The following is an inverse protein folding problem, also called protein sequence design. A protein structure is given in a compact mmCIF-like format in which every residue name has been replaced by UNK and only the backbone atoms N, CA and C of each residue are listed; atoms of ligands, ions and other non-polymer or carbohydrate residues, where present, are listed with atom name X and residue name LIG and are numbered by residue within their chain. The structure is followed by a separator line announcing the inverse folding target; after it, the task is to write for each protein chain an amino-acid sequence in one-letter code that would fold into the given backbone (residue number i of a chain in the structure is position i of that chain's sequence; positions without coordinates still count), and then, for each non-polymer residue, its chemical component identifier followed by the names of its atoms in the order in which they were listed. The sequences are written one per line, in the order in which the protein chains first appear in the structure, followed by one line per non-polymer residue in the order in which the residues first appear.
data_IF_314765371361
#
_entry.id   IF_314765371361
#
_cell.length_a   1.000
_cell.length_b   1.000
_cell.length_c   1.000
_cell.angle_alpha   90.00
_cell.angle_beta   90.00
_cell.angle_gamma   90.00
#
_symmetry.space_group_name_H-M   'P 1'
#
loop_
_entity.id
_entity.type
_entity.pdbx_description
1 polymer ?
#
# COMPACT_ATOMS: atom_id res chain seq x y z
N UNK A 1 6.33 -43.16 86.43
CA UNK A 1 5.67 -44.78 86.70
C UNK A 1 4.49 -44.84 87.75
N UNK A 2 3.88 -43.78 87.34
CA UNK A 2 1.77 -44.01 87.75
C UNK A 2 0.74 -43.73 86.50
N UNK A 3 1.52 -43.30 85.37
CA UNK A 3 1.26 -43.47 83.91
C UNK A 3 0.97 -44.27 82.97
N UNK A 4 1.85 -45.36 83.39
CA UNK A 4 1.91 -46.53 82.56
C UNK A 4 0.98 -48.12 83.21
N UNK A 5 0.24 -47.94 83.66
CA UNK A 5 -0.76 -48.69 83.70
C UNK A 5 -2.52 -48.67 83.27
N UNK A 6 -2.44 -47.27 82.99
CA UNK A 6 -3.73 -47.00 82.12
C UNK A 6 -3.86 -47.03 80.54
N UNK A 7 -2.40 -47.29 80.15
CA UNK A 7 -2.19 -47.74 78.83
C UNK A 7 -2.11 -49.35 78.58
N UNK A 8 -2.01 -49.90 79.19
CA UNK A 8 -2.08 -51.47 79.26
C UNK A 8 -3.61 -52.27 79.54
N UNK A 9 -4.71 -51.57 79.07
CA UNK A 9 -6.05 -52.00 78.79
C UNK A 9 -6.32 -52.09 77.35
N UNK A 10 -5.00 -51.83 76.47
CA UNK A 10 -4.48 -52.13 75.12
C UNK A 10 -3.67 -53.64 75.33
N UNK A 11 -4.47 -54.49 75.62
CA UNK A 11 -4.62 -55.86 74.97
C UNK A 11 -5.43 -57.43 75.38
N UNK A 12 -5.86 -57.83 74.58
CA UNK A 12 -6.68 -58.98 74.99
C UNK A 12 -8.02 -58.96 75.35
N UNK A 13 -9.33 -59.01 75.02
CA UNK A 13 -9.67 -59.80 73.60
C UNK A 13 -11.15 -59.29 73.50
N UNK A 14 -11.18 -59.49 72.48
CA UNK A 14 -12.51 -60.01 71.49
C UNK A 14 -12.94 -59.02 69.99
N UNK A 15 -11.80 -58.85 68.97
CA UNK A 15 -11.61 -60.17 68.45
C UNK A 15 -12.42 -61.16 67.74
N UNK A 16 -13.66 -60.11 66.79
CA UNK A 16 -14.33 -61.06 65.70
C UNK A 16 -14.48 -59.59 64.98
N UNK A 17 -13.75 -59.28 64.01
CA UNK A 17 -14.07 -58.68 62.46
C UNK A 17 -13.25 -58.61 61.31
N UNK A 18 -12.66 -59.16 60.98
CA UNK A 18 -12.72 -58.60 59.28
C UNK A 18 -10.59 -59.24 58.73
N UNK A 19 -10.84 -59.84 58.44
CA UNK A 19 -9.59 -60.82 57.80
C UNK A 19 -10.08 -60.99 56.02
N UNK A 20 -10.52 -59.84 55.42
CA UNK A 20 -10.07 -60.27 53.88
C UNK A 20 -8.88 -59.76 52.83
N UNK A 21 -8.36 -60.73 52.67
CA UNK A 21 -6.98 -60.25 51.81
C UNK A 21 -7.49 -59.55 50.49
N UNK A 22 -6.42 -58.56 50.29
CA UNK A 22 -6.02 -57.95 49.20
C UNK A 22 -5.53 -58.72 48.42
N UNK A 23 -6.32 -58.98 47.28
CA UNK A 23 -6.04 -59.46 45.66
C UNK A 23 -6.99 -59.06 44.63
N UNK A 24 -6.64 -58.16 43.61
CA UNK A 24 -7.15 -58.32 42.19
C UNK A 24 -8.92 -58.03 41.54
N UNK A 25 -9.66 -57.24 41.47
CA UNK A 25 -9.98 -57.02 40.51
C UNK A 25 -10.11 -55.83 39.78
N UNK A 26 -10.28 -55.79 38.41
CA UNK A 26 -9.87 -54.92 37.23
C UNK A 26 -11.22 -53.94 37.42
N UNK A 27 -10.74 -52.41 37.75
CA UNK A 27 -11.67 -51.14 37.60
C UNK A 27 -10.86 -50.60 35.87
N UNK A 28 -11.72 -50.79 35.14
CA UNK A 28 -11.92 -50.46 33.99
C UNK A 28 -11.86 -48.63 34.48
N UNK A 29 -10.63 -48.39 33.57
CA UNK A 29 -10.51 -46.52 33.73
C UNK A 29 -11.26 -46.39 32.58
N UNK A 30 -12.36 -45.75 32.59
CA UNK A 30 -13.05 -44.63 32.04
C UNK A 30 -11.70 -43.48 31.51
N UNK A 31 -11.74 -43.34 30.34
CA UNK A 31 -10.37 -42.50 29.86
C UNK A 31 -11.11 -41.23 29.54
N UNK A 32 -10.81 -40.27 30.49
CA UNK A 32 -11.32 -38.31 30.28
C UNK A 32 -12.08 -38.38 29.04
N UNK A 33 -12.86 -37.17 28.92
CA UNK A 33 -13.69 -37.81 27.97
C UNK A 33 -12.63 -36.34 27.12
N UNK A 34 -12.56 -36.88 25.66
CA UNK A 34 -11.66 -35.84 24.90
C UNK A 34 -12.16 -34.57 24.98
N UNK A 35 -11.39 -33.31 25.13
CA UNK A 35 -11.54 -31.84 25.17
C UNK A 35 -12.11 -31.82 23.89
N UNK A 36 -13.25 -32.17 23.17
CA UNK A 36 -13.91 -31.49 21.87
C UNK A 36 -13.04 -30.55 21.25
N UNK A 37 -12.05 -30.57 20.79
CA UNK A 37 -11.02 -29.58 20.40
C UNK A 37 -12.34 -28.26 19.68
N UNK A 38 -12.58 -27.45 20.15
CA UNK A 38 -13.10 -26.53 19.47
C UNK A 38 -12.45 -25.81 18.33
N UNK A 39 -12.95 -26.64 17.22
CA UNK A 39 -12.36 -25.71 15.98
C UNK A 39 -12.46 -24.56 15.92
N UNK A 40 -11.63 -23.42 15.94
CA UNK A 40 -11.24 -22.59 16.21
C UNK A 40 -11.82 -22.26 14.78
N UNK A 41 -12.81 -21.46 14.25
CA UNK A 41 -12.72 -21.19 13.02
C UNK A 41 -11.67 -20.58 12.60
N UNK A 42 -11.18 -20.61 11.76
CA UNK A 42 -9.82 -19.92 11.03
C UNK A 42 -10.39 -19.08 10.62
N UNK A 43 -10.12 -17.84 10.82
CA UNK A 43 -9.87 -16.07 10.02
C UNK A 43 -9.37 -16.68 9.13
N UNK A 44 -10.03 -16.26 7.82
CA UNK A 44 -9.24 -16.22 6.48
C UNK A 44 -8.16 -15.15 6.62
N UNK A 45 -6.94 -15.62 5.91
CA UNK A 45 -5.48 -15.05 6.02
C UNK A 45 -6.00 -13.74 5.32
N UNK A 46 -5.42 -12.76 5.41
CA UNK A 46 -5.72 -11.65 5.20
C UNK A 46 -5.11 -11.28 4.00
N UNK A 47 -4.06 -12.12 3.49
CA UNK A 47 -3.30 -11.97 2.19
C UNK A 47 -3.31 -13.44 1.89
N UNK A 48 -3.01 -13.40 0.46
CA UNK A 48 -2.63 -14.40 -0.42
C UNK A 48 -1.42 -15.60 0.26
N UNK A 49 -1.97 -16.60 0.11
CA UNK A 49 -1.49 -18.18 0.99
C UNK A 49 -0.59 -18.79 0.06
N UNK A 50 -0.65 -17.99 -1.32
CA UNK A 50 0.33 -18.96 -2.55
C UNK A 50 1.21 -18.08 -3.40
N UNK A 51 1.64 -18.41 -4.27
CA UNK A 51 2.23 -17.18 -5.15
C UNK A 51 1.68 -17.12 -5.91
N UNK A 52 1.91 -15.48 -6.74
CA UNK A 52 1.30 -15.10 -7.38
C UNK A 52 1.18 -16.26 -8.73
N UNK A 53 2.07 -17.01 -9.50
CA UNK A 53 3.01 -17.83 -10.10
C UNK A 53 1.68 -19.28 -9.61
N UNK A 54 1.30 -19.86 -8.61
CA UNK A 54 0.69 -20.37 -8.01
C UNK A 54 -0.55 -20.54 -8.66
N UNK A 55 -1.28 -18.76 -7.91
CA UNK A 55 -2.46 -19.03 -8.53
C UNK A 55 -3.09 -18.59 -9.71
N UNK A 56 -1.93 -18.51 -10.22
CA UNK A 56 -2.11 -18.03 -12.39
C UNK A 56 -2.26 -19.42 -12.50
N UNK A 57 -2.49 -20.63 -12.36
CA UNK A 57 -2.64 -21.82 -12.32
C UNK A 57 -4.00 -21.94 -12.77
N UNK A 58 -5.04 -21.47 -11.82
CA UNK A 58 -6.50 -21.73 -11.97
C UNK A 58 -7.10 -20.66 -13.27
N UNK A 59 -6.70 -19.68 -13.31
CA UNK A 59 -7.42 -19.01 -14.35
C UNK A 59 -6.90 -19.72 -16.02
N UNK A 60 -5.17 -19.94 -15.50
CA UNK A 60 -4.66 -21.02 -16.80
C UNK A 60 -5.80 -22.10 -17.19
N UNK A 61 -6.32 -22.99 -16.45
CA UNK A 61 -6.35 -24.13 -16.44
C UNK A 61 -8.37 -23.70 -17.20
N UNK A 62 -8.42 -23.27 -16.21
CA UNK A 62 -9.89 -22.55 -16.81
C UNK A 62 -10.27 -21.92 -18.35
N UNK A 63 -9.15 -21.74 -18.63
CA UNK A 63 -8.82 -20.57 -20.12
C UNK A 63 -8.61 -22.00 -21.10
N UNK A 64 -7.72 -22.47 -20.86
CA UNK A 64 -7.59 -24.00 -21.56
C UNK A 64 -8.71 -24.66 -21.93
N UNK A 65 -9.12 -24.78 -20.98
CA UNK A 65 -10.25 -26.39 -20.73
C UNK A 65 -11.85 -25.52 -20.76
N UNK A 66 -11.85 -24.16 -20.53
CA UNK A 66 -13.78 -23.77 -20.54
C UNK A 66 -13.72 -22.48 -21.62
N UNK A 67 -12.60 -22.15 -22.14
CA UNK A 67 -12.28 -20.64 -23.07
C UNK A 67 -12.47 -19.37 -22.12
N UNK A 68 -12.08 -19.60 -20.46
CA UNK A 68 -12.06 -18.64 -19.67
C UNK A 68 -14.02 -18.15 -19.18
N UNK A 69 -14.45 -19.10 -19.44
CA UNK A 69 -15.79 -19.13 -19.28
C UNK A 69 -16.26 -19.11 -18.06
N UNK A 70 -16.81 -18.56 -17.09
CA UNK A 70 -17.46 -18.75 -15.53
C UNK A 70 -17.67 -20.37 -15.43
N UNK A 71 -17.36 -20.71 -14.40
CA UNK A 71 -17.46 -22.15 -13.90
C UNK A 71 -17.60 -22.14 -12.33
N UNK A 72 -17.84 -23.34 -12.11
CA UNK A 72 -17.65 -24.07 -10.84
C UNK A 72 -16.76 -24.11 -10.08
N UNK A 73 -16.57 -23.82 -8.67
CA UNK A 73 -14.85 -24.13 -8.23
C UNK A 73 -14.84 -25.17 -8.49
N UNK A 74 -15.80 -26.56 -8.18
CA UNK A 74 -15.54 -28.03 -8.41
C UNK A 74 -14.80 -28.08 -10.18
N UNK A 75 -15.33 -27.48 -11.16
CA UNK A 75 -14.65 -27.45 -12.58
C UNK A 75 -13.46 -27.03 -12.69
N UNK A 76 -13.47 -25.61 -11.71
CA UNK A 76 -12.17 -25.34 -11.77
C UNK A 76 -11.03 -26.19 -10.94
N UNK A 77 -11.28 -27.15 -9.91
CA UNK A 77 -10.22 -28.28 -9.61
C UNK A 77 -10.19 -29.08 -10.60
N UNK A 78 -11.00 -29.76 -11.43
CA UNK A 78 -11.58 -30.41 -12.47
C UNK A 78 -10.18 -30.11 -13.47
N UNK A 79 -10.53 -28.72 -14.14
CA UNK A 79 -9.71 -28.29 -15.43
C UNK A 79 -8.56 -28.38 -14.57
N UNK A 80 -7.56 -28.29 -13.17
CA UNK A 80 -6.44 -28.69 -13.23
C UNK A 80 -5.46 -29.86 -12.80
N UNK A 81 -6.69 -30.76 -12.74
CA UNK A 81 -6.45 -31.84 -12.47
C UNK A 81 -6.00 -32.44 -10.63
N UNK A 82 -6.99 -31.74 -10.14
CA UNK A 82 -6.82 -31.76 -8.25
C UNK A 82 -8.32 -31.69 -7.83
N UNK A 83 -8.14 -32.62 -6.59
CA UNK A 83 -9.53 -32.33 -5.86
C UNK A 83 -9.82 -31.10 -5.61
N UNK A 84 -11.07 -30.96 -5.40
CA UNK A 84 -11.61 -29.59 -4.71
C UNK A 84 -11.44 -29.66 -3.13
N UNK A 85 -10.30 -29.70 -2.91
CA UNK A 85 -10.07 -30.07 -1.20
C UNK A 85 -9.93 -28.21 -0.49
N UNK A 86 -9.08 -28.23 0.52
CA UNK A 86 -8.52 -27.61 1.75
C UNK A 86 -7.48 -26.61 1.19
N UNK A 87 -6.95 -27.08 0.73
CA UNK A 87 -5.71 -26.21 -0.47
C UNK A 87 -6.11 -25.91 -1.76
N UNK A 88 -6.90 -26.70 -2.21
CA UNK A 88 -7.52 -26.01 -3.43
C UNK A 88 -8.09 -24.66 -3.38
N UNK A 89 -9.00 -24.50 -2.53
CA UNK A 89 -9.63 -23.69 -1.57
C UNK A 89 -8.79 -22.64 -1.37
N UNK A 90 -7.85 -22.77 -0.83
CA UNK A 90 -7.04 -21.57 -0.57
C UNK A 90 -6.56 -21.07 -1.41
N UNK A 91 -6.37 -21.79 -2.30
CA UNK A 91 -5.46 -21.27 -3.58
C UNK A 91 -6.47 -20.42 -4.23
N UNK A 92 -8.17 -21.10 -4.72
CA UNK A 92 -9.25 -20.28 -5.18
C UNK A 92 -8.96 -18.60 -4.21
N UNK A 93 -8.75 -18.67 -3.41
CA UNK A 93 -8.92 -17.42 -2.33
C UNK A 93 -7.66 -17.02 -2.43
N UNK A 94 -6.14 -17.50 -2.85
CA UNK A 94 -5.18 -16.34 -3.30
C UNK A 94 -5.54 -15.90 -4.41
N UNK A 95 -6.05 -16.26 -5.57
CA UNK A 95 -6.38 -16.03 -6.74
C UNK A 95 -7.45 -14.92 -7.22
N UNK A 96 -8.29 -14.68 -6.05
CA UNK A 96 -9.09 -13.93 -6.05
C UNK A 96 -8.63 -12.09 -4.98
N UNK A 97 -7.48 -12.69 -4.27
CA UNK A 97 -6.99 -11.28 -3.62
C UNK A 97 -5.68 -10.95 -4.42
N UNK A 98 -5.46 -11.61 -5.16
CA UNK A 98 -4.55 -10.95 -6.11
C UNK A 98 -5.30 -10.40 -7.95
N UNK A 99 -6.59 -10.66 -7.49
CA UNK A 99 -7.00 -10.05 -8.69
C UNK A 99 -7.80 -10.77 -9.54
N UNK A 100 -7.28 -11.86 -9.96
CA UNK A 100 -7.28 -12.82 -10.69
C UNK A 100 -8.52 -13.30 -11.62
N UNK A 101 -9.46 -13.68 -10.27
CA UNK A 101 -10.46 -14.27 -9.98
C UNK A 101 -11.43 -13.64 -9.28
N UNK A 102 -12.87 -13.69 -10.20
CA UNK A 102 -13.62 -13.11 -9.18
C UNK A 102 -15.15 -13.65 -9.21
N UNK A 103 -16.03 -13.51 -8.34
CA UNK A 103 -17.41 -14.52 -7.60
C UNK A 103 -17.80 -13.75 -8.94
N UNK A 104 -19.41 -14.87 -9.27
CA UNK A 104 -19.95 -14.52 -10.27
C UNK A 104 -21.24 -15.23 -9.76
N UNK A 105 -21.36 -15.47 -8.74
CA UNK A 105 -22.65 -16.36 -8.22
C UNK A 105 -22.00 -17.21 -7.08
N UNK A 106 -23.02 -17.76 -6.17
CA UNK A 106 -22.49 -18.73 -5.32
C UNK A 106 -21.85 -20.40 -5.83
N UNK A 107 -20.58 -20.01 -5.54
CA UNK A 107 -19.46 -21.40 -5.45
C UNK A 107 -19.27 -21.04 -7.38
N UNK A 108 -19.40 -20.08 -8.06
CA UNK A 108 -18.97 -19.83 -9.28
C UNK A 108 -18.04 -18.38 -9.66
N UNK A 109 -17.15 -19.08 -9.92
CA UNK A 109 -15.60 -18.45 -10.03
C UNK A 109 -15.26 -18.22 -11.21
N UNK A 110 -15.27 -16.65 -12.06
CA UNK A 110 -15.09 -15.78 -13.31
C UNK A 110 -13.36 -15.55 -13.18
N UNK A 111 -12.78 -15.47 -14.86
CA UNK A 111 -11.62 -14.73 -15.04
C UNK A 111 -11.83 -13.31 -14.74
N UNK A 112 -11.41 -12.29 -14.49
CA UNK A 112 -11.18 -11.18 -14.46
C UNK A 112 -10.54 -10.44 -15.58
N UNK A 113 -10.49 -8.75 -15.76
CA UNK A 113 -10.05 -8.71 -17.42
C UNK A 113 -8.30 -8.63 -17.05
N UNK A 114 -8.02 -8.36 -15.58
CA UNK A 114 -6.83 -8.57 -15.30
C UNK A 114 -5.61 -10.13 -15.66
N UNK A 115 -6.61 -11.02 -15.27
CA UNK A 115 -6.53 -12.26 -15.94
C UNK A 115 -6.18 -12.68 -17.41
N UNK A 116 -7.15 -11.83 -18.20
CA UNK A 116 -6.71 -12.34 -19.28
C UNK A 116 -5.86 -11.39 -19.63
N UNK A 117 -5.90 -10.56 -19.40
CA UNK A 117 -4.25 -9.50 -20.03
C UNK A 117 -3.21 -9.92 -19.46
N UNK A 118 -2.65 -10.89 -18.35
CA UNK A 118 -1.91 -11.88 -17.86
C UNK A 118 -1.51 -12.34 -18.71
N UNK A 119 -2.63 -13.49 -19.25
CA UNK A 119 -2.53 -14.93 -19.54
C UNK A 119 -2.66 -15.04 -21.65
N UNK A 120 -3.18 -13.27 -21.95
CA UNK A 120 -3.31 -13.41 -23.31
C UNK A 120 -3.04 -12.21 -23.78
N UNK A 121 -1.93 -11.98 -23.38
CA UNK A 121 -0.95 -10.47 -23.24
C UNK A 121 -0.78 -10.24 -25.25
N UNK A 122 -1.09 -8.52 -25.73
CA UNK A 122 -0.66 -8.57 -26.91
C UNK A 122 0.78 -8.17 -27.27
N UNK A 123 1.11 -7.61 -25.48
CA UNK A 123 2.51 -6.98 -25.49
C UNK A 123 3.11 -7.88 -24.54
N UNK A 124 4.63 -7.52 -24.23
CA UNK A 124 4.96 -8.28 -23.16
C UNK A 124 4.74 -6.94 -22.29
N UNK A 125 4.68 -5.78 -22.31
CA UNK A 125 4.57 -4.48 -21.23
C UNK A 125 2.65 -4.78 -21.05
N UNK A 126 1.83 -5.23 -21.72
CA UNK A 126 0.98 -5.91 -21.62
C UNK A 126 0.99 -6.62 -20.25
N UNK A 127 1.90 -8.13 -20.14
CA UNK A 127 1.94 -8.69 -19.15
C UNK A 127 2.44 -8.35 -18.09
N UNK A 128 3.46 -7.69 -17.79
CA UNK A 128 4.49 -7.09 -17.09
C UNK A 128 3.22 -6.15 -16.26
N UNK A 129 2.64 -5.07 -16.96
CA UNK A 129 1.75 -4.40 -16.36
C UNK A 129 1.08 -5.09 -15.18
N UNK A 130 0.09 -6.04 -15.84
CA UNK A 130 -0.89 -7.10 -15.45
C UNK A 130 -0.28 -7.94 -13.85
N UNK A 131 0.95 -8.58 -14.12
CA UNK A 131 1.50 -8.61 -13.10
C UNK A 131 1.59 -8.30 -11.97
N UNK A 132 2.23 -6.97 -11.93
CA UNK A 132 2.40 -5.56 -11.50
C UNK A 132 0.58 -5.29 -10.71
N UNK A 133 0.03 -4.98 -11.35
CA UNK A 133 -1.50 -5.16 -10.83
C UNK A 133 -1.73 -6.05 -9.96
N UNK A 134 -1.51 -7.27 -9.71
CA UNK A 134 -1.97 -8.14 -9.38
C UNK A 134 -1.29 -7.99 -7.69
N UNK A 135 0.14 -7.59 -8.03
CA UNK A 135 1.00 -6.79 -6.52
C UNK A 135 -0.11 -6.38 -5.89
N UNK A 136 -0.26 -4.51 -6.54
CA UNK A 136 -1.08 -3.90 -5.54
C UNK A 136 -2.31 -4.47 -5.64
N UNK A 137 -2.94 -5.39 -6.12
CA UNK A 137 -4.33 -5.71 -5.74
C UNK A 137 -4.47 -6.27 -4.55
N UNK A 138 -3.24 -7.45 -4.51
CA UNK A 138 -3.00 -8.38 -3.27
C UNK A 138 -2.61 -7.49 -2.11
N UNK A 139 -3.70 -7.94 -0.93
CA UNK A 139 -3.65 -7.03 0.03
C UNK A 139 -2.68 -7.65 0.95
N UNK A 140 -2.22 -6.43 1.99
CA UNK A 140 -0.70 -6.87 2.89
C UNK A 140 0.55 -6.91 1.82
N UNK A 141 0.79 -7.66 0.72
CA UNK A 141 1.29 -7.56 -0.30
C UNK A 141 1.88 -5.77 -0.50
N UNK A 142 0.35 -5.01 -1.20
CA UNK A 142 0.80 -4.16 -1.67
C UNK A 142 1.04 -3.37 -0.50
N UNK A 143 0.52 -3.25 0.53
CA UNK A 143 1.09 -2.32 1.38
C UNK A 143 2.76 -2.52 2.11
N UNK A 144 3.45 -4.26 1.94
CA UNK A 144 4.26 -4.25 2.25
C UNK A 144 5.65 -3.82 1.20
N UNK A 145 5.12 -3.85 0.08
CA UNK A 145 6.09 -3.31 -1.35
C UNK A 145 6.04 -1.68 -1.54
N UNK A 146 4.45 -1.35 -1.42
CA UNK A 146 4.52 0.61 -0.98
C UNK A 146 5.47 1.12 -0.11
N UNK A 147 5.85 0.49 0.67
CA UNK A 147 6.63 0.83 2.38
C UNK A 147 8.51 0.96 1.83
N UNK A 148 8.31 -0.07 0.89
CA UNK A 148 9.63 -0.69 0.86
C UNK A 148 9.95 -0.56 -0.81
N UNK A 149 9.09 0.57 -1.71
CA UNK A 149 9.59 0.38 -2.95
C UNK A 149 10.71 1.53 -3.05
N UNK A 150 11.56 1.30 -4.18
CA UNK A 150 12.88 2.29 -4.27
C UNK A 150 13.84 1.81 -3.31
N UNK A 151 13.20 1.11 -1.96
CA UNK A 151 14.57 1.18 -0.81
C UNK A 151 15.12 -0.13 -1.26
N UNK A 152 16.39 -0.50 -0.41
CA UNK A 152 17.07 -1.76 -0.25
C UNK A 152 15.86 -2.36 0.97
N UNK A 153 15.61 -4.10 1.04
CA UNK A 153 15.62 -4.82 2.24
C UNK A 153 16.20 -4.81 3.07
N UNK A 154 15.77 -4.83 4.12
CA UNK A 154 16.50 -5.00 5.12
C UNK A 154 16.96 -6.44 5.70
N UNK A 155 17.85 -6.54 6.42
CA UNK A 155 18.40 -8.13 6.36
C UNK A 155 17.12 -8.60 7.26
N UNK A 156 16.98 -10.38 6.93
CA UNK A 156 15.92 -11.19 7.75
C UNK A 156 15.27 -10.75 8.84
N UNK A 157 15.94 -10.98 9.69
CA UNK A 157 15.68 -10.69 11.15
C UNK A 157 14.72 -9.10 11.51
N UNK A 158 15.13 -8.15 10.76
CA UNK A 158 14.71 -6.91 10.65
C UNK A 158 13.02 -6.66 9.74
N UNK A 159 13.41 -7.60 8.71
CA UNK A 159 11.98 -7.12 7.98
C UNK A 159 11.19 -7.91 8.00
N UNK A 160 11.45 -9.67 8.95
CA UNK A 160 10.45 -9.86 10.14
C UNK A 160 9.91 -9.67 11.00
N UNK A 161 10.60 -8.50 11.42
CA UNK A 161 9.92 -7.95 13.00
C UNK A 161 9.39 -6.44 12.10
N UNK A 162 9.44 -6.23 11.42
CA UNK A 162 8.54 -5.04 10.63
C UNK A 162 7.20 -5.81 9.95
N UNK A 163 7.28 -6.83 9.55
CA UNK A 163 6.64 -7.38 8.92
C UNK A 163 4.84 -7.79 10.53
N UNK A 164 5.79 -8.45 11.66
CA UNK A 164 4.90 -8.28 12.75
C UNK A 164 4.77 -7.03 13.45
N UNK A 165 5.10 -6.08 13.39
CA UNK A 165 5.06 -4.82 14.22
C UNK A 165 3.76 -3.88 13.22
N UNK A 166 4.61 -3.69 12.03
CA UNK A 166 3.43 -3.09 11.28
C UNK A 166 2.36 -3.68 10.79
N UNK A 167 2.53 -4.47 10.00
CA UNK A 167 1.77 -5.37 9.15
C UNK A 167 0.85 -6.48 9.74
N UNK A 168 0.98 -6.71 10.87
CA UNK A 168 0.23 -7.71 12.41
C UNK A 168 0.40 -9.14 11.16
N UNK A 169 1.72 -9.29 10.67
CA UNK A 169 2.05 -10.58 9.95
C UNK A 169 2.23 -11.48 11.36
N UNK A 170 1.53 -12.57 11.91
CA UNK A 170 2.03 -13.26 12.68
C UNK A 170 3.56 -13.84 12.69
N UNK A 171 4.31 -14.06 13.90
CA UNK A 171 5.82 -14.50 13.70
C UNK A 171 5.94 -15.73 13.29
N UNK A 172 5.03 -16.92 13.50
CA UNK A 172 5.06 -18.66 12.64
C UNK A 172 4.68 -18.29 11.32
N UNK A 173 4.15 -16.96 10.27
CA UNK A 173 3.46 -16.79 9.20
C UNK A 173 4.79 -15.82 8.58
N UNK A 174 5.58 -15.08 9.59
CA UNK A 174 6.56 -14.25 8.73
C UNK A 174 7.69 -15.03 7.50
N UNK A 175 7.97 -15.76 7.37
CA UNK A 175 8.54 -16.82 6.59
C UNK A 175 7.94 -17.19 5.75
N UNK A 176 7.24 -17.80 5.80
CA UNK A 176 5.76 -18.22 4.61
C UNK A 176 5.64 -16.69 4.12
N UNK A 177 5.21 -15.67 4.39
CA UNK A 177 4.68 -14.52 3.75
C UNK A 177 6.32 -14.04 3.30
N UNK A 178 6.96 -14.12 3.82
CA UNK A 178 8.61 -13.21 2.80
C UNK A 178 8.30 -14.19 1.94
N UNK A 179 8.68 -15.50 1.25
CA UNK A 179 8.63 -16.56 0.67
C UNK A 179 7.47 -16.02 -0.65
N UNK A 180 6.25 -16.10 0.02
CA UNK A 180 4.97 -15.52 -0.87
C UNK A 180 5.95 -14.13 -1.76
N UNK A 181 5.63 -13.28 -1.31
CA UNK A 181 6.30 -12.28 -1.41
C UNK A 181 7.62 -11.62 -2.30
N UNK A 182 8.53 -12.42 -1.92
CA UNK A 182 9.73 -12.37 -3.22
C UNK A 182 9.39 -12.97 -4.15
N UNK A 183 8.72 -14.37 -4.38
CA UNK A 183 8.85 -14.86 -5.38
C UNK A 183 7.26 -14.30 -6.08
N UNK A 184 6.35 -13.46 -5.67
CA UNK A 184 5.42 -12.48 -6.05
C UNK A 184 6.12 -11.40 -7.07
N UNK A 185 7.04 -10.71 -6.34
CA UNK A 185 7.82 -9.50 -6.83
C UNK A 185 8.77 -9.80 -7.77
N UNK A 186 9.45 -10.84 -7.90
CA UNK A 186 10.34 -11.73 -9.09
C UNK A 186 9.69 -11.63 -10.01
N UNK A 187 8.33 -12.45 -10.54
CA UNK A 187 7.04 -12.42 -11.26
C UNK A 187 7.27 -11.29 -11.57
N UNK A 188 6.58 -10.42 -10.79
CA UNK A 188 6.24 -8.96 -11.64
C UNK A 188 7.41 -8.13 -11.67
N UNK A 189 8.72 -8.73 -12.06
CA UNK A 189 9.68 -7.66 -11.76
C UNK A 189 9.82 -6.49 -11.33
N UNK A 190 9.57 -6.72 -10.17
CA UNK A 190 9.71 -5.51 -9.25
C UNK A 190 10.99 -5.85 -8.29
N UNK A 191 12.14 -6.66 -8.57
CA UNK A 191 13.20 -6.87 -7.28
C UNK A 191 14.28 -6.51 -8.56
N UNK A 192 15.45 -6.00 -7.73
CA UNK A 192 17.07 -6.05 -8.12
C UNK A 192 17.77 -6.54 -7.51
N UNK A 193 18.40 -7.91 -7.57
CA UNK A 193 18.78 -8.55 -6.50
C UNK A 193 20.30 -8.64 -6.76
N UNK A 194 21.26 -7.72 -6.45
CA UNK A 194 22.66 -7.53 -6.78
C UNK A 194 23.96 -7.38 -5.65
N UNK A 195 24.88 -8.70 -5.95
CA UNK A 195 25.60 -8.72 -4.42
C UNK A 195 24.71 -9.02 -3.43
N UNK A 196 23.97 -9.83 -3.14
CA UNK A 196 23.26 -10.48 -2.08
C UNK A 196 22.11 -9.65 -1.77
N UNK A 197 22.18 -8.01 -1.74
CA UNK A 197 21.14 -7.10 -1.75
C UNK A 197 19.89 -7.00 -2.24
N UNK A 198 18.74 -6.97 -1.61
CA UNK A 198 17.09 -6.96 -2.84
C UNK A 198 16.92 -5.44 -2.50
N UNK A 199 17.03 -5.01 -3.45
CA UNK A 199 16.27 -3.92 -3.95
C UNK A 199 14.78 -3.62 -4.27
N UNK A 200 13.90 -2.73 -3.75
CA UNK A 200 12.26 -3.15 -4.45
C UNK A 200 12.37 -2.21 -5.75
N UNK A 201 12.11 -2.40 -7.04
CA UNK A 201 12.03 -1.46 -8.11
C UNK A 201 10.80 -0.51 -8.09
N UNK A 202 11.35 0.98 -7.64
CA UNK A 202 9.83 1.83 -8.28
C UNK A 202 9.59 1.68 -9.74
N UNK A 203 8.59 1.06 -10.41
CA UNK A 203 7.93 0.99 -11.49
C UNK A 203 6.91 2.24 -11.90
N UNK A 204 6.70 2.38 -11.05
CA UNK A 204 6.01 3.89 -11.19
C UNK A 204 6.40 4.91 -11.76
N UNK A 205 8.22 4.86 -11.52
CA UNK A 205 9.09 6.14 -12.50
C UNK A 205 9.28 5.07 -13.84
N UNK A 206 9.06 4.05 -14.52
CA UNK A 206 9.15 3.58 -15.68
C UNK A 206 8.27 3.67 -16.39
N UNK A 207 7.54 4.87 -16.30
CA UNK A 207 6.78 5.86 -17.14
C UNK A 207 7.41 6.37 -18.14
N UNK A 208 9.00 6.86 -18.27
CA UNK A 208 9.47 7.33 -18.68
C UNK A 208 10.06 6.63 -19.86
N UNK A 209 8.84 6.57 -20.75
CA UNK A 209 9.23 6.51 -22.42
C UNK A 209 7.79 6.21 -22.51
N UNK A 210 6.59 6.53 -22.14
CA UNK A 210 5.44 6.91 -22.86
C UNK A 210 5.92 8.72 -23.30
N UNK A 211 5.58 8.94 -24.32
CA UNK A 211 5.56 9.86 -25.18
C UNK A 211 4.31 10.47 -24.59
N UNK A 212 4.75 11.41 -23.57
CA UNK A 212 3.97 12.02 -22.96
C UNK A 212 3.26 13.48 -24.14
N UNK A 213 2.25 13.07 -24.67
CA UNK A 213 1.98 13.57 -25.40
C UNK A 213 0.86 14.90 -25.20
N UNK A 214 2.38 16.10 -24.83
CA UNK A 214 1.69 17.44 -23.81
C UNK A 214 0.23 18.15 -24.53
N UNK A 215 -0.29 18.49 -24.27
CA UNK A 215 -2.03 18.64 -24.68
C UNK A 215 -1.87 19.89 -25.27
N UNK A 216 -2.94 20.20 -26.29
CA UNK A 216 -2.61 20.71 -27.58
C UNK A 216 -2.30 22.55 -26.52
N UNK A 217 -2.60 22.26 -25.34
CA UNK A 217 -2.77 23.97 -25.04
C UNK A 217 -1.42 23.55 -23.80
N UNK A 218 -1.16 22.73 -23.19
CA UNK A 218 0.46 22.69 -22.94
C UNK A 218 1.31 22.84 -23.76
N UNK A 219 1.49 22.41 -24.65
CA UNK A 219 2.39 22.88 -26.12
C UNK A 219 2.44 24.40 -26.23
N UNK A 220 1.38 24.46 -26.45
CA UNK A 220 1.00 26.50 -26.79
C UNK A 220 1.41 27.28 -25.28
N UNK A 221 1.25 27.36 -23.82
CA UNK A 221 1.77 27.73 -22.98
C UNK A 221 3.29 27.44 -22.86
N UNK A 222 3.74 26.63 -23.49
CA UNK A 222 5.50 26.06 -23.44
C UNK A 222 6.06 26.93 -24.57
N UNK A 223 4.90 27.53 -25.63
CA UNK A 223 5.63 27.89 -26.78
C UNK A 223 5.93 29.36 -26.00
N UNK A 224 4.54 29.84 -25.51
CA UNK A 224 4.63 31.17 -24.97
C UNK A 224 5.58 31.76 -24.10
N UNK A 225 5.98 30.99 -22.97
CA UNK A 225 6.83 30.78 -21.78
C UNK A 225 7.80 29.81 -21.73
N UNK A 226 9.18 30.46 -21.89
CA UNK A 226 10.22 29.88 -21.79
C UNK A 226 10.78 30.29 -20.52
N UNK A 227 10.71 29.24 -19.47
CA UNK A 227 11.48 30.14 -18.18
C UNK A 227 13.09 29.70 -18.33
N UNK A 228 13.69 30.51 -17.20
CA UNK A 228 15.22 30.22 -17.74
C UNK A 228 15.82 29.52 -16.89
N UNK A 229 16.51 28.90 -16.98
CA UNK A 229 17.21 27.62 -16.26
C UNK A 229 17.23 27.67 -14.96
N UNK A 230 17.35 28.43 -14.00
CA UNK A 230 17.78 28.84 -13.09
C UNK A 230 16.24 29.31 -12.25
N UNK A 231 15.41 29.35 -13.33
CA UNK A 231 14.03 29.71 -12.29
C UNK A 231 12.98 28.42 -11.30
N UNK A 232 12.86 28.90 -10.39
CA UNK A 232 12.80 28.05 -9.35
C UNK A 232 10.93 28.18 -9.03
N UNK A 233 10.22 26.86 -8.78
CA UNK A 233 8.73 27.17 -8.46
C UNK A 233 9.11 25.94 -6.62
N UNK A 234 8.18 26.84 -5.79
CA UNK A 234 8.60 26.33 -4.24
C UNK A 234 7.39 25.77 -3.96
N UNK A 235 7.22 24.40 -3.53
CA UNK A 235 6.35 23.47 -3.29
C UNK A 235 5.91 23.34 -2.08
N UNK A 236 4.89 24.59 -1.59
CA UNK A 236 4.51 24.46 -0.07
C UNK A 236 3.48 23.12 0.43
N UNK A 237 4.22 22.25 0.93
CA UNK A 237 3.29 20.94 1.02
C UNK A 237 3.31 19.85 2.88
N UNK A 238 2.34 19.57 3.21
CA UNK A 238 2.79 18.59 4.69
C UNK A 238 4.08 17.53 4.42
N UNK A 239 4.83 17.77 4.86
CA UNK A 239 6.10 16.59 4.96
C UNK A 239 5.89 15.57 5.63
N UNK A 240 5.03 14.93 6.29
CA UNK A 240 4.77 13.33 6.63
C UNK A 240 3.73 13.06 5.62
N UNK A 241 3.28 11.15 6.13
CA UNK A 241 2.26 10.88 5.87
C UNK A 241 2.18 10.35 4.26
N UNK A 242 1.18 10.51 3.90
CA UNK A 242 0.92 9.94 2.12
C UNK A 242 1.18 10.93 1.19
N UNK A 243 1.17 12.11 1.89
CA UNK A 243 1.69 13.32 0.77
C UNK A 243 3.15 13.55 0.86
N UNK A 244 3.95 12.92 1.63
CA UNK A 244 5.72 13.51 1.26
C UNK A 244 5.76 12.23 -0.06
N UNK A 245 5.25 11.27 -0.58
CA UNK A 245 5.46 10.84 -1.60
C UNK A 245 5.00 11.11 -2.83
N UNK A 246 4.15 12.54 -2.61
CA UNK A 246 3.72 13.05 -4.01
C UNK A 246 5.01 14.29 -4.34
N UNK A 247 5.52 14.71 -3.47
CA UNK A 247 6.50 15.30 -4.33
C UNK A 247 7.69 14.77 -5.08
N UNK A 248 7.87 13.52 -4.99
CA UNK A 248 8.80 12.90 -5.77
C UNK A 248 8.10 12.70 -6.64
N UNK A 249 6.74 12.14 -6.79
CA UNK A 249 6.00 11.14 -8.30
C UNK A 249 4.93 12.02 -8.60
N UNK A 250 4.89 13.47 -8.19
CA UNK A 250 3.89 14.65 -8.72
C UNK A 250 4.11 15.93 -8.58
N UNK A 251 4.96 16.75 -7.74
CA UNK A 251 4.99 18.00 -8.07
C UNK A 251 6.68 18.10 -8.75
N UNK A 252 7.11 17.17 -8.55
CA UNK A 252 9.28 17.41 -9.23
C UNK A 252 9.00 17.29 -10.57
N UNK A 253 7.79 16.04 -10.86
CA UNK A 253 8.33 15.96 -12.38
C UNK A 253 6.81 16.74 -13.23
N UNK A 254 5.88 17.31 -12.59
CA UNK A 254 4.94 18.62 -13.12
C UNK A 254 5.91 20.11 -13.12
N UNK A 255 7.04 20.24 -11.81
CA UNK A 255 7.59 21.57 -12.21
C UNK A 255 8.59 20.97 -12.96
N UNK A 256 9.57 20.10 -13.27
CA UNK A 256 10.25 19.84 -14.27
C UNK A 256 9.52 20.10 -15.80
N UNK A 257 8.87 19.60 -16.28
CA UNK A 257 7.76 19.59 -17.07
C UNK A 257 7.29 20.71 -17.83
N UNK A 258 7.06 21.76 -16.55
CA UNK A 258 7.36 23.43 -16.99
C UNK A 258 8.38 23.81 -16.81
N UNK A 259 9.71 23.47 -16.99
CA UNK A 259 10.61 23.68 -17.33
C UNK A 259 11.56 24.49 -16.36
N UNK A 260 10.95 24.67 -14.97
CA UNK A 260 11.41 25.15 -13.73
C UNK A 260 11.76 23.70 -12.81
N UNK A 261 12.74 24.63 -12.20
CA UNK A 261 14.11 23.60 -11.11
C UNK A 261 12.64 23.74 -9.18
N UNK A 262 12.57 22.66 -9.37
CA UNK A 262 11.66 22.04 -7.84
C UNK A 262 12.15 22.56 -7.01
N UNK A 263 11.74 23.29 -5.47
CA UNK A 263 12.56 23.56 -4.61
C UNK A 263 11.38 23.12 -3.44
N UNK A 264 11.73 22.37 -2.45
CA UNK A 264 10.91 22.12 -1.44
C UNK A 264 11.37 22.35 -0.05
N UNK A 265 10.90 22.90 1.02
CA UNK A 265 12.00 23.42 1.93
C UNK A 265 12.43 22.70 3.14
N UNK A 266 12.71 21.20 2.87
CA UNK A 266 13.00 20.22 3.96
C UNK A 266 14.26 19.64 3.05
N UNK A 267 14.34 18.75 1.89
CA UNK A 267 14.78 18.31 1.29
C UNK A 267 16.15 19.02 0.52
N UNK A 268 16.08 20.58 -0.26
CA UNK A 268 17.08 20.96 -0.97
C UNK A 268 17.35 22.32 0.19
N UNK A 269 17.41 22.64 1.17
CA UNK A 269 17.51 23.73 2.18
C UNK A 269 18.06 23.38 3.70
N UNK A 270 18.35 22.24 3.80
CA UNK A 270 19.52 22.31 5.04
C UNK A 270 20.64 22.81 4.85
N UNK A 271 20.52 23.32 5.15
CA UNK A 271 21.62 24.43 5.58
C UNK A 271 21.65 25.49 6.84
N UNK A 272 22.71 25.45 7.49
CA UNK A 272 22.58 26.35 9.14
C UNK A 272 21.96 27.83 8.93
N UNK A 273 20.49 27.71 9.57
CA UNK A 273 19.77 28.96 9.76
C UNK A 273 18.45 28.90 10.33
N UNK A 274 17.64 29.55 10.58
CA UNK A 274 16.30 29.49 11.37
C UNK A 274 15.36 28.97 9.85
N UNK A 275 14.55 27.86 10.12
CA UNK A 275 14.11 27.34 9.42
C UNK A 275 13.08 28.48 8.71
N UNK A 276 12.14 29.09 9.24
CA UNK A 276 11.47 30.54 8.73
C UNK A 276 12.06 31.08 7.69
N UNK A 277 13.55 31.62 7.96
CA UNK A 277 14.26 32.26 6.81
C UNK A 277 14.43 31.68 5.46
N UNK A 278 14.63 30.27 5.48
CA UNK A 278 14.62 29.46 4.07
C UNK A 278 13.45 29.26 3.81
N UNK A 279 11.98 29.00 4.34
CA UNK A 279 10.86 29.21 3.69
C UNK A 279 10.20 30.38 3.03
N UNK A 280 10.97 31.72 3.88
CA UNK A 280 10.63 32.82 3.35
C UNK A 280 11.59 33.18 2.31
N UNK A 281 12.66 32.88 1.66
CA UNK A 281 13.67 32.65 0.97
C UNK A 281 13.43 31.97 -0.49
N UNK A 282 12.51 30.22 -0.18
CA UNK A 282 11.89 30.23 -1.17
C UNK A 282 10.71 30.25 -2.05
N UNK A 283 10.17 30.98 -1.09
CA UNK A 283 8.65 32.22 -1.10
C UNK A 283 9.21 33.31 -1.82
N UNK A 284 10.24 33.82 -1.80
CA UNK A 284 11.31 35.33 -2.33
C UNK A 284 11.32 35.03 -3.81
N UNK A 285 12.45 34.16 -3.94
CA UNK A 285 12.86 33.51 -4.61
C UNK A 285 12.64 32.70 -6.09
N UNK A 286 11.51 32.08 -5.62
CA UNK A 286 10.83 31.44 -7.08
C UNK A 286 10.15 31.67 -7.78
N UNK A 287 9.69 31.98 -8.91
CA UNK A 287 8.80 32.17 -10.24
C UNK A 287 7.63 31.89 -9.89
N UNK A 288 7.20 31.45 -8.94
CA UNK A 288 5.59 30.63 -9.35
C UNK A 288 5.44 29.71 -7.88
N UNK A 289 4.62 29.49 -7.21
CA UNK A 289 4.57 28.47 -5.89
C UNK A 289 3.17 27.67 -6.10
N UNK A 290 3.36 26.17 -5.50
CA UNK A 290 2.48 25.24 -5.08
C UNK A 290 1.78 25.46 -3.94
N UNK A 291 0.69 25.17 -3.33
CA UNK A 291 0.37 25.04 -2.02
C UNK A 291 -0.75 23.58 -1.95
N UNK A 292 -0.33 22.85 -1.20
CA UNK A 292 -1.27 21.33 -1.13
C UNK A 292 -1.97 21.76 0.47
N UNK A 293 -3.13 21.98 -0.12
CA UNK A 293 -4.07 21.83 0.98
C UNK A 293 -5.03 20.95 1.67
N UNK A 294 -4.42 19.63 0.90
CA UNK A 294 -5.37 18.48 1.22
C UNK A 294 -5.18 18.39 3.08
N UNK A 295 -5.82 17.49 3.99
CA UNK A 295 -5.83 17.71 5.29
C UNK A 295 -5.49 19.07 5.87
N UNK A 296 -5.86 20.17 5.25
CA UNK A 296 -5.62 21.38 6.17
C UNK A 296 -4.36 21.75 7.39
N UNK A 297 -3.19 21.64 6.32
CA UNK A 297 -1.81 21.48 7.33
C UNK A 297 -1.84 23.20 7.60
N UNK A 298 -1.70 23.52 8.64
CA UNK A 298 -1.68 25.21 9.65
C UNK A 298 -0.25 25.58 8.82
N UNK A 299 0.83 25.01 8.72
CA UNK A 299 2.05 25.26 8.15
C UNK A 299 1.87 25.79 6.74
N UNK A 300 1.20 24.96 5.85
CA UNK A 300 1.03 25.43 4.41
C UNK A 300 0.29 26.33 4.60
N UNK A 301 -0.70 26.92 5.16
CA UNK A 301 -1.82 28.08 5.23
C UNK A 301 -1.22 29.08 5.61
N UNK A 302 -0.27 29.23 6.66
CA UNK A 302 0.92 30.43 7.47
C UNK A 302 1.96 30.74 5.69
N UNK A 303 2.84 29.60 5.33
CA UNK A 303 3.14 29.73 4.08
C UNK A 303 3.05 30.63 2.73
N UNK A 304 1.58 29.89 2.59
CA UNK A 304 0.44 30.29 2.01
C UNK A 304 -0.38 32.18 2.29
N UNK A 305 -0.50 32.59 3.24
CA UNK A 305 -0.66 33.62 3.61
C UNK A 305 0.33 34.83 3.27
N UNK A 306 1.89 34.40 3.55
CA UNK A 306 3.18 35.02 3.37
C UNK A 306 3.59 35.24 1.81
N UNK A 307 3.22 34.22 0.80
CA UNK A 307 2.67 34.25 -0.52
C UNK A 307 1.87 35.08 -1.04
N UNK A 308 0.90 34.71 -0.42
CA UNK A 308 0.00 36.07 -1.01
C UNK A 308 0.31 37.36 -0.12
N UNK A 309 0.55 38.11 0.47
CA UNK A 309 1.16 39.09 0.99
C UNK A 309 2.54 39.80 0.33
N UNK A 310 3.10 38.66 -0.13
CA UNK A 310 4.40 39.20 -1.49
C UNK A 310 4.07 39.34 -2.68
N UNK A 311 2.71 39.05 -2.73
CA UNK A 311 2.12 38.94 -4.17
C UNK A 311 2.72 37.65 -5.32
N UNK A 312 3.02 36.85 -5.04
CA UNK A 312 3.62 35.94 -5.50
C UNK A 312 2.15 34.84 -6.20
N UNK A 313 2.48 34.43 -7.67
CA UNK A 313 1.39 33.62 -8.18
C UNK A 313 1.32 32.13 -7.26
N UNK A 314 0.33 31.23 -6.95
CA UNK A 314 0.08 30.51 -6.24
C UNK A 314 -0.37 29.55 -7.22
N UNK A 315 -0.43 28.53 -7.08
CA UNK A 315 -1.25 27.37 -7.86
C UNK A 315 -1.61 26.40 -6.70
N UNK A 316 -2.89 26.75 -6.15
CA UNK A 316 -3.92 25.70 -5.11
C UNK A 316 -4.06 24.72 -5.56
N UNK A 317 -3.87 23.29 -4.89
CA UNK A 317 -4.07 21.69 -5.09
C UNK A 317 -4.86 21.26 -3.53
N UNK A 318 -5.51 20.50 -3.87
CA UNK A 318 -6.22 19.76 -2.99
C UNK A 318 -7.13 18.86 -2.93
N UNK A 319 -6.98 17.28 -2.46
CA UNK A 319 -8.01 16.18 -2.69
C UNK A 319 -9.02 16.18 -2.77
N UNK A 320 -10.14 17.22 -2.04
CA UNK A 320 -10.97 17.67 -1.89
C UNK A 320 -11.38 19.20 -1.66
N UNK A 321 -12.64 19.55 -1.30
CA UNK A 321 -13.17 21.11 -1.64
C UNK A 321 -13.40 21.37 0.26
N UNK A 322 -13.39 20.20 0.76
CA UNK A 322 -13.73 20.32 2.22
C UNK A 322 -12.40 21.06 2.79
N UNK A 323 -11.20 20.00 1.86
CA UNK A 323 -9.95 20.87 3.13
C UNK A 323 -9.73 22.63 2.38
N UNK A 324 -10.62 22.74 0.91
CA UNK A 324 -10.20 24.47 1.23
C UNK A 324 -10.82 25.09 1.86
N UNK A 325 -10.24 26.20 2.43
CA UNK A 325 -11.21 27.20 3.47
C UNK A 325 -12.06 28.54 2.44
N UNK A 326 -13.26 28.87 3.02
CA UNK A 326 -14.13 29.69 2.40
C UNK A 326 -13.13 30.97 1.32
N UNK A 327 -12.00 31.26 2.01
CA UNK A 327 -11.42 32.75 1.53
C UNK A 327 -10.73 32.03 0.85
N UNK A 328 -10.26 30.75 0.40
CA UNK A 328 -9.33 30.59 -0.91
C UNK A 328 -10.61 30.37 -2.01
N UNK A 329 -11.84 29.77 -1.95
CA UNK A 329 -12.91 29.03 -3.00
C UNK A 329 -13.15 29.94 -4.05
N UNK A 330 -12.54 30.93 -3.73
CA UNK A 330 -13.16 32.48 -5.26
C UNK A 330 -11.58 32.27 -6.27
N UNK A 331 -10.60 31.31 -5.28
CA UNK A 331 -9.27 31.03 -6.85
C UNK A 331 -9.39 29.39 -6.81
N UNK A 332 -9.24 29.59 -8.25
CA UNK A 332 -9.02 28.26 -8.98
C UNK A 332 -7.92 27.34 -8.12
N UNK A 333 -8.31 26.27 -7.76
CA UNK A 333 -7.78 24.95 -6.94
C UNK A 333 -8.23 23.76 -7.83
N UNK A 334 -7.07 23.32 -8.03
CA UNK A 334 -6.94 21.93 -8.66
C UNK A 334 -7.06 20.97 -7.55
N UNK A 335 -8.13 20.06 -8.16
CA UNK A 335 -8.89 18.52 -7.61
C UNK A 335 -8.55 17.85 -7.87
N UNK A 336 -7.66 16.32 -7.33
CA UNK A 336 -7.09 15.07 -7.50
C UNK A 336 -8.13 14.05 -6.55
N UNK A 337 -8.76 13.21 -7.31
CA UNK A 337 -9.27 11.90 -6.52
C UNK A 337 -8.13 10.51 -6.18
N UNK A 338 -7.93 10.55 -5.85
CA UNK A 338 -6.69 9.03 -4.89
C UNK A 338 -7.94 7.93 -5.41
N UNK A 339 -9.26 8.01 -5.59
CA UNK A 339 -9.97 6.92 -6.49
C UNK A 339 -9.86 6.74 -7.31
N UNK A 340 -9.04 7.33 -8.13
CA UNK A 340 -9.04 7.39 -9.86
C UNK A 340 -7.02 6.86 -9.85
N UNK A 341 -7.24 5.17 -10.75
CA UNK A 341 -6.01 4.78 -10.41
C UNK A 341 -4.76 5.54 -11.79
N UNK A 342 -5.36 6.28 -12.32
CA UNK A 342 -4.49 7.67 -13.17
C UNK A 342 -4.55 9.49 -12.53
N UNK A 343 -4.48 9.26 -11.30
CA UNK A 343 -4.77 10.64 -11.05
C UNK A 343 -3.44 11.14 -10.63
N UNK A 344 -2.77 10.62 -10.15
CA UNK A 344 -1.14 11.30 -10.26
C UNK A 344 -1.03 11.90 -11.60
N UNK A 345 -0.70 10.88 -12.73
CA UNK A 345 -0.20 11.81 -14.01
C UNK A 345 -1.43 12.56 -14.60
N UNK A 346 -2.53 12.93 -14.19
CA UNK A 346 -3.77 13.69 -14.19
C UNK A 346 -3.23 14.83 -13.27
N UNK A 347 -2.76 14.85 -12.03
CA UNK A 347 -2.29 15.91 -11.38
C UNK A 347 -1.02 16.50 -12.16
N UNK A 348 0.13 15.81 -12.65
CA UNK A 348 1.17 16.30 -13.11
C UNK A 348 0.56 17.56 -13.86
N UNK A 349 0.02 16.63 -14.85
CA UNK A 349 -0.61 17.17 -16.23
C UNK A 349 -1.58 18.86 -15.68
N UNK A 350 -2.28 18.77 -15.12
CA UNK A 350 -3.35 19.91 -14.66
C UNK A 350 -2.17 20.56 -13.47
N UNK A 351 -0.91 20.43 -12.69
CA UNK A 351 -0.49 21.14 -11.88
C UNK A 351 0.73 21.65 -13.06
N UNK A 352 1.60 21.21 -14.53
CA UNK A 352 2.14 21.84 -15.28
C UNK A 352 1.49 22.81 -15.69
N UNK A 353 0.35 22.41 -16.87
CA UNK A 353 -0.78 23.74 -17.43
C UNK A 353 -0.85 24.92 -16.43
N UNK A 354 -1.10 25.02 -15.07
CA UNK A 354 -1.56 25.56 -14.37
C UNK A 354 -0.08 26.62 -13.81
N UNK A 355 0.73 26.41 -13.54
CA UNK A 355 2.01 26.56 -13.43
C UNK A 355 2.85 27.43 -14.96
N UNK A 356 2.64 26.85 -16.14
CA UNK A 356 3.00 27.85 -17.08
C UNK A 356 1.84 28.55 -17.24
N UNK A 357 0.53 28.65 -16.95
CA UNK A 357 -0.42 29.94 -16.76
C UNK A 357 -0.28 31.18 -16.00
N UNK A 358 0.34 30.37 -14.84
CA UNK A 358 0.52 31.63 -13.95
C UNK A 358 2.26 31.84 -14.08
N UNK A 359 2.44 31.20 -14.75
CA UNK A 359 3.89 32.19 -15.46
C UNK A 359 3.33 33.34 -16.47
N UNK A 360 2.85 32.52 -17.42
CA UNK A 360 2.34 33.72 -18.34
C UNK A 360 1.07 34.55 -17.94
N UNK A 361 0.48 34.75 -17.13
CA UNK A 361 -0.54 35.68 -16.61
C UNK A 361 -0.52 35.61 -15.13
N UNK A 362 0.68 36.00 -14.67
CA UNK A 362 0.56 36.03 -13.14
C UNK A 362 -0.48 36.87 -12.47
N UNK A 363 -0.63 38.34 -12.86
CA UNK A 363 -2.55 38.78 -12.85
C UNK A 363 -3.64 37.84 -12.01
N UNK A 364 -3.54 36.96 -12.79
CA UNK A 364 -4.76 36.02 -12.51
C UNK A 364 -4.42 35.02 -11.44
N UNK A 365 -2.94 34.92 -10.64
CA UNK A 365 -2.84 34.43 -9.90
C UNK A 365 -2.84 34.98 -8.26
N UNK A 366 -3.07 36.12 -8.80
CA UNK A 366 -2.71 37.32 -7.77
C UNK A 366 -3.78 38.08 -7.35
N UNK A 367 -4.38 38.18 -6.11
CA UNK A 367 -5.03 39.02 -5.72
C UNK A 367 -5.34 40.60 -6.22
N UNK A 368 -6.57 40.97 -6.57
CA UNK A 368 -6.26 42.24 -7.12
C UNK A 368 -6.54 42.98 -5.93
N UNK A 369 -6.35 44.46 -5.57
CA UNK A 369 -6.84 45.58 -5.48
C UNK A 369 -7.74 45.79 -6.15
N UNK A 370 -8.86 46.25 -6.68
CA UNK A 370 -9.79 46.80 -7.05
C UNK A 370 -9.27 48.14 -6.64
N UNK A 371 -8.82 48.94 -7.07
CA UNK A 371 -8.83 50.69 -6.78
C UNK A 371 -10.43 51.04 -7.28
N UNK A 372 -10.85 51.14 -6.52
CA UNK A 372 -11.98 52.09 -6.57
C UNK A 372 -11.34 53.34 -6.66
N UNK A 373 -11.79 54.11 -7.87
CA UNK A 373 -11.47 55.36 -8.04
C UNK A 373 -12.68 56.42 -8.44
#
# INVERSE_FOLDING_TARGET
MDDEQKKNEQLRDELEIDSGKSERKTATRKKPASDSKRVTKKNPSKYPRDTLEQALRIPRSILEQNAGQPCSVEDAARYMGVGCNGPFKVLVGSAKKYGLLKEDGPGIVALTDLARQILRPQTREDEISGLRTSVQTAPEISDVYSHYRGELIPERKFFANKLMDTYGILEHKTEEFSEIFFSTLRLAELLDETGGKIRLLDVSENRTSTTHVASKEERRLRKAVTPNSSDTCFVMMPFGGHLGTYYEAVYKPAVKQAGLTPIRADADIFGTGKIIDQIYRGIVESKVLIAELTSRNPNVFYELGLAHALRKPVVLVSSNDEDVPFDLKHIRCIHYDMKDPFWGEKLIDKVTENVLSALQNPEEALFSVEEQS
#
